data_IF_801974865024
#
_entry.id   IF_801974865024
#
_cell.length_a   1.000
_cell.length_b   1.000
_cell.length_c   1.000
_cell.angle_alpha   90.00
_cell.angle_beta   90.00
_cell.angle_gamma   90.00
#
_symmetry.space_group_name_H-M   'P 1'
#
loop_
_entity.id
_entity.type
_entity.pdbx_description
1 polymer ?
#
# COMPACT_ATOMS: atom_id res chain seq x y z
N UNK A 1 -12.96 -1.45 -16.98
CA UNK A 1 -13.44 -0.10 -17.47
C UNK A 1 -14.05 0.49 -16.73
N UNK A 2 -14.98 -0.32 -15.84
CA UNK A 2 -15.82 1.09 -14.66
C UNK A 2 -14.84 1.52 -13.90
N UNK A 3 -14.05 0.87 -13.43
CA UNK A 3 -13.37 0.80 -12.28
C UNK A 3 -12.10 2.21 -12.75
N UNK A 4 -11.14 2.37 -14.13
CA UNK A 4 -10.68 3.11 -14.82
C UNK A 4 -11.23 4.65 -14.55
N UNK A 5 -13.01 4.49 -15.12
CA UNK A 5 -13.65 5.88 -15.16
C UNK A 5 -13.94 6.52 -13.86
N UNK A 6 -14.37 5.61 -12.86
CA UNK A 6 -14.46 6.10 -11.69
C UNK A 6 -12.95 6.25 -10.95
N UNK A 7 -11.90 6.17 -11.12
CA UNK A 7 -10.82 6.22 -10.78
C UNK A 7 -10.02 7.86 -11.46
N UNK A 8 -10.75 7.91 -12.42
CA UNK A 8 -9.62 8.71 -13.21
C UNK A 8 -10.44 9.21 -14.12
N UNK A 9 -10.88 10.90 -13.58
CA UNK A 9 -12.13 11.63 -14.63
C UNK A 9 -11.65 12.27 -16.09
N UNK A 10 -9.96 12.23 -16.16
CA UNK A 10 -9.27 12.95 -17.37
C UNK A 10 -9.36 11.31 -18.14
N UNK A 11 -9.73 10.66 -18.61
CA UNK A 11 -9.21 9.37 -18.95
C UNK A 11 -10.44 9.64 -20.06
N UNK A 12 -10.10 9.40 -21.28
CA UNK A 12 -10.46 9.10 -22.64
C UNK A 12 -10.69 7.68 -23.11
N UNK A 13 -11.36 7.04 -23.13
CA UNK A 13 -11.64 5.48 -24.07
C UNK A 13 -12.55 5.31 -25.03
N UNK A 14 -11.49 4.66 -25.61
CA UNK A 14 -11.88 4.18 -26.88
C UNK A 14 -12.43 2.51 -26.84
N UNK A 15 -13.03 2.25 -26.73
CA UNK A 15 -13.87 0.82 -26.89
C UNK A 15 -14.35 0.04 -27.96
N UNK A 16 -13.73 -1.26 -28.20
CA UNK A 16 -13.85 -2.17 -29.43
C UNK A 16 -14.84 -3.07 -29.07
N UNK A 17 -15.73 -3.17 -30.14
CA UNK A 17 -16.63 -4.52 -30.45
C UNK A 17 -16.72 -5.54 -31.41
N UNK A 18 -16.85 -6.63 -31.47
CA UNK A 18 -17.20 -7.30 -32.92
C UNK A 18 -18.59 -7.48 -33.59
N UNK A 19 -19.28 -6.85 -32.35
CA UNK A 19 -20.79 -7.00 -32.97
C UNK A 19 -21.76 -6.53 -31.59
N UNK A 20 -23.09 -6.31 -32.07
CA UNK A 20 -24.12 -4.98 -31.16
C UNK A 20 -24.37 -5.74 -29.54
N UNK A 21 -22.86 -6.02 -29.03
CA UNK A 21 -22.83 -6.08 -27.67
C UNK A 21 -23.42 -4.89 -26.52
N UNK A 22 -24.31 -4.02 -27.51
CA UNK A 22 -24.35 -2.32 -26.50
C UNK A 22 -25.52 -3.07 -25.43
N UNK A 23 -26.11 -3.94 -25.59
CA UNK A 23 -27.42 -4.24 -24.56
C UNK A 23 -26.94 -5.18 -23.17
N UNK A 24 -26.86 -4.35 -22.47
CA UNK A 24 -26.32 -5.15 -21.02
C UNK A 24 -25.24 -3.84 -20.29
N UNK A 25 -24.84 -3.46 -20.85
CA UNK A 25 -23.62 -2.50 -20.22
C UNK A 25 -24.01 -1.15 -19.62
N UNK A 26 -24.53 -1.23 -18.43
CA UNK A 26 -24.64 -0.28 -17.61
C UNK A 26 -24.07 1.13 -17.93
N UNK A 27 -23.24 1.09 -17.59
CA UNK A 27 -21.86 1.91 -18.13
C UNK A 27 -21.55 2.29 -19.55
N UNK A 28 -22.21 1.92 -20.71
CA UNK A 28 -21.85 2.46 -21.88
C UNK A 28 -22.45 3.66 -22.53
N UNK A 29 -22.88 4.76 -21.76
CA UNK A 29 -23.39 6.24 -21.81
C UNK A 29 -22.79 7.09 -21.02
N UNK A 30 -21.47 7.06 -20.69
CA UNK A 30 -20.22 7.63 -19.83
C UNK A 30 -19.36 8.10 -21.27
N UNK A 31 -19.86 10.01 -21.35
CA UNK A 31 -19.19 10.60 -22.07
C UNK A 31 -17.65 10.38 -22.34
N UNK A 32 -17.09 9.68 -21.34
CA UNK A 32 -15.87 9.06 -21.23
C UNK A 32 -15.55 7.82 -21.98
N UNK A 33 -16.59 6.84 -22.60
CA UNK A 33 -15.97 5.69 -23.47
C UNK A 33 -16.78 6.24 -25.40
N UNK A 34 -16.13 5.97 -25.77
CA UNK A 34 -16.35 6.30 -27.54
C UNK A 34 -16.06 4.60 -27.96
N UNK A 35 -17.07 4.04 -28.31
CA UNK A 35 -17.66 2.62 -29.12
C UNK A 35 -17.29 2.82 -30.55
N UNK A 36 -16.11 1.94 -31.28
CA UNK A 36 -15.99 1.92 -32.09
C UNK A 36 -16.24 0.74 -33.22
N UNK A 37 -16.32 0.37 -34.24
CA UNK A 37 -15.92 -1.36 -34.65
C UNK A 37 -14.13 -1.88 -34.37
N UNK A 38 -14.10 -3.19 -34.13
CA UNK A 38 -13.24 -3.90 -34.20
C UNK A 38 -12.23 -3.83 -35.02
N UNK A 39 -12.90 -3.75 -36.39
CA UNK A 39 -11.87 -2.91 -37.13
C UNK A 39 -11.33 -2.12 -37.32
N UNK A 40 -11.77 -1.07 -36.90
CA UNK A 40 -10.99 0.36 -36.78
C UNK A 40 -10.52 0.44 -35.36
N UNK A 41 -9.81 -0.83 -34.47
CA UNK A 41 -8.90 -0.77 -33.62
C UNK A 41 -7.39 -0.17 -33.96
N UNK A 42 -7.12 -0.20 -35.17
CA UNK A 42 -5.67 0.34 -35.20
C UNK A 42 -5.48 1.37 -35.62
N UNK A 43 -6.65 2.33 -36.09
CA UNK A 43 -7.31 3.92 -36.56
C UNK A 43 -6.61 4.68 -35.09
N UNK A 44 -7.09 3.94 -33.78
CA UNK A 44 -6.60 4.57 -32.59
C UNK A 44 -5.62 4.18 -31.77
N UNK A 45 -4.77 3.69 -32.50
CA UNK A 45 -3.27 3.00 -31.85
C UNK A 45 -2.13 4.25 -31.28
N UNK A 46 -2.54 5.22 -32.38
CA UNK A 46 -1.32 5.98 -32.53
C UNK A 46 -2.08 6.98 -31.36
N UNK A 47 -3.02 7.35 -31.46
CA UNK A 47 -3.58 8.41 -30.44
C UNK A 47 -3.83 7.54 -28.48
N UNK A 48 -3.60 6.51 -29.08
CA UNK A 48 -3.68 5.86 -27.24
C UNK A 48 -2.73 5.62 -26.62
N UNK A 49 -2.22 6.11 -25.24
CA UNK A 49 -1.45 5.90 -24.20
C UNK A 49 -1.74 4.74 -23.92
N UNK A 50 -2.44 3.57 -23.45
CA UNK A 50 -2.24 2.40 -23.15
C UNK A 50 -3.28 1.25 -24.16
N UNK A 51 -2.99 0.70 -24.90
CA UNK A 51 -3.84 -0.46 -25.54
C UNK A 51 -4.08 -1.78 -24.29
N UNK A 52 -4.88 -2.23 -24.01
CA UNK A 52 -5.50 -3.19 -23.43
C UNK A 52 -6.33 -3.80 -24.68
N UNK A 53 -6.13 -5.43 -24.48
CA UNK A 53 -6.64 -6.45 -25.43
C UNK A 53 -6.64 -7.49 -23.88
N UNK A 54 -7.92 -8.18 -23.89
CA UNK A 54 -8.92 -8.73 -23.03
C UNK A 54 -9.58 -9.80 -23.87
N UNK A 55 -9.25 -10.28 -25.04
CA UNK A 55 -10.12 -11.45 -25.77
C UNK A 55 -9.72 -12.76 -25.85
N UNK A 56 -10.88 -13.12 -25.44
CA UNK A 56 -10.67 -14.93 -25.82
C UNK A 56 -10.53 -15.56 -27.46
N UNK A 57 -9.68 -14.62 -28.24
CA UNK A 57 -9.62 -14.91 -29.80
C UNK A 57 -8.57 -15.84 -29.46
N UNK A 58 -8.76 -16.99 -30.57
CA UNK A 58 -7.68 -17.73 -30.63
C UNK A 58 -6.57 -16.88 -31.72
N UNK A 59 -6.23 -16.04 -32.01
CA UNK A 59 -6.01 -15.27 -32.62
C UNK A 59 -5.43 -13.89 -32.27
N UNK A 60 -3.99 -13.16 -32.43
CA UNK A 60 -4.00 -12.24 -32.52
C UNK A 60 -4.54 -11.10 -32.80
N UNK A 61 -4.94 -10.00 -31.78
CA UNK A 61 -5.69 -8.76 -32.12
C UNK A 61 -4.90 -7.82 -32.35
N UNK A 62 -3.87 -7.51 -31.96
CA UNK A 62 -2.93 -6.69 -32.23
C UNK A 62 -1.88 -7.47 -32.97
N UNK A 63 -1.20 -7.15 -34.36
CA UNK A 63 0.18 -7.48 -34.88
C UNK A 63 1.08 -6.67 -35.36
N UNK A 64 2.35 -7.13 -34.90
CA UNK A 64 3.23 -5.55 -34.92
C UNK A 64 3.28 -4.86 -36.26
N UNK A 65 3.58 -5.65 -37.44
CA UNK A 65 3.12 -5.44 -38.97
C UNK A 65 2.02 -4.53 -39.11
N UNK A 66 1.21 -4.20 -38.53
CA UNK A 66 0.02 -3.06 -38.69
C UNK A 66 -0.03 -2.12 -37.59
N UNK A 67 0.80 -2.79 -36.26
CA UNK A 67 0.94 -1.46 -35.51
C UNK A 67 1.75 -0.42 -35.80
N UNK A 68 3.17 -0.50 -36.73
CA UNK A 68 4.22 -0.48 -37.27
C UNK A 68 3.47 0.74 -38.20
N UNK A 69 2.49 0.65 -38.89
CA UNK A 69 2.57 0.87 -40.19
C UNK A 69 0.99 2.48 -39.44
N UNK A 70 0.54 2.49 -38.15
CA UNK A 70 -0.34 3.14 -37.65
C UNK A 70 0.48 4.37 -36.83
N UNK A 71 1.22 3.99 -36.68
CA UNK A 71 2.36 4.71 -35.63
C UNK A 71 2.84 6.10 -36.23
N UNK A 72 2.63 7.07 -35.73
CA UNK A 72 2.96 8.21 -36.73
C UNK A 72 3.52 8.92 -35.41
N UNK A 73 3.20 9.22 -34.34
CA UNK A 73 3.90 9.85 -33.56
C UNK A 73 5.26 9.11 -32.36
N UNK A 74 6.10 10.00 -32.28
CA UNK A 74 7.31 9.35 -31.40
C UNK A 74 6.44 9.51 -29.74
N UNK A 75 5.83 9.01 -29.53
CA UNK A 75 5.41 8.86 -28.08
C UNK A 75 5.77 7.39 -27.70
N UNK A 76 5.63 6.86 -26.02
CA UNK A 76 5.48 5.87 -25.31
C UNK A 76 4.23 5.38 -25.00
N UNK A 77 4.24 4.04 -25.41
CA UNK A 77 2.75 3.40 -25.58
C UNK A 77 2.80 2.08 -24.27
N UNK A 78 1.99 1.92 -23.48
CA UNK A 78 1.76 0.65 -23.05
C UNK A 78 0.72 -0.77 -23.70
N UNK A 79 1.12 -1.35 -24.29
CA UNK A 79 0.37 -2.87 -24.81
C UNK A 79 -0.08 -3.33 -23.81
N UNK A 80 -0.79 -3.75 -23.04
CA UNK A 80 -1.32 -4.69 -22.24
C UNK A 80 -2.16 -5.85 -22.53
N UNK A 81 -1.83 -7.46 -22.23
CA UNK A 81 -2.29 -7.99 -23.05
C UNK A 81 -2.61 -8.99 -21.30
N UNK A 82 -4.08 -8.75 -21.57
CA UNK A 82 -4.74 -9.54 -20.55
C UNK A 82 -5.22 -11.11 -20.83
N UNK A 83 -4.64 -11.38 -22.03
CA UNK A 83 -6.06 -12.65 -22.88
C UNK A 83 -4.91 -13.52 -22.44
N UNK A 84 -5.58 -14.85 -22.78
CA UNK A 84 -5.25 -16.21 -22.44
C UNK A 84 -5.87 -17.21 -23.64
N UNK A 85 -5.44 -17.31 -24.80
CA UNK A 85 -3.87 -17.58 -25.28
C UNK A 85 -3.97 -15.64 -25.53
N UNK A 86 -2.47 -15.64 -25.95
CA UNK A 86 -2.51 -13.78 -26.18
C UNK A 86 -3.20 -13.23 -26.90
N UNK A 87 -3.62 -11.83 -27.06
CA UNK A 87 -4.02 -10.99 -28.11
C UNK A 87 -2.89 -10.23 -28.59
N UNK A 88 -1.95 -10.34 -28.34
CA UNK A 88 -1.03 -9.19 -28.50
C UNK A 88 0.44 -10.04 -29.09
N UNK A 89 0.99 -9.81 -30.30
CA UNK A 89 2.04 -10.05 -31.09
C UNK A 89 3.10 -9.34 -30.17
N UNK A 90 4.02 -10.27 -29.85
CA UNK A 90 5.29 -9.95 -28.68
C UNK A 90 6.02 -8.83 -29.63
N UNK A 91 6.55 -9.40 -30.99
CA UNK A 91 7.21 -8.35 -31.57
C UNK A 91 6.93 -6.68 -31.72
N UNK A 92 5.84 -6.50 -30.95
CA UNK A 92 5.12 -4.90 -30.71
C UNK A 92 5.91 -4.55 -29.90
N UNK A 93 6.96 -5.43 -28.75
CA UNK A 93 7.46 -4.38 -27.80
C UNK A 93 8.79 -4.63 -28.54
N UNK A 94 9.40 -4.69 -29.81
CA UNK A 94 10.82 -4.55 -30.09
C UNK A 94 10.35 -3.01 -31.61
N UNK A 95 9.30 -2.30 -31.54
CA UNK A 95 8.70 -1.26 -32.20
C UNK A 95 9.10 -0.49 -31.05
N UNK A 96 9.71 1.39 -31.30
CA UNK A 96 10.21 2.20 -31.10
C UNK A 96 9.19 2.67 -30.38
N UNK A 97 9.14 3.13 -28.95
CA UNK A 97 8.21 3.83 -27.81
C UNK A 97 7.32 2.88 -27.65
N UNK A 98 6.96 1.44 -27.71
CA UNK A 98 6.36 0.46 -27.97
C UNK A 98 6.69 -0.37 -26.69
N UNK A 99 6.10 -0.47 -25.48
CA UNK A 99 6.53 -1.30 -24.00
C UNK A 99 4.75 -2.64 -24.21
N UNK A 100 5.29 -3.89 -23.95
CA UNK A 100 4.05 -5.47 -23.71
C UNK A 100 4.44 -5.10 -22.57
N UNK A 101 3.70 -5.31 -21.98
CA UNK A 101 3.13 -6.33 -20.29
C UNK A 101 2.06 -7.23 -20.59
N UNK A 102 2.22 -8.22 -19.80
CA UNK A 102 1.00 -9.23 -19.70
C UNK A 102 0.52 -9.53 -18.59
N UNK A 103 -0.27 -10.63 -18.10
CA UNK A 103 -0.71 -10.90 -16.52
C UNK A 103 0.20 -11.06 -15.66
N UNK A 104 1.47 -12.10 -15.68
CA UNK A 104 2.36 -12.23 -15.64
C UNK A 104 2.72 -10.78 -14.64
N UNK A 105 3.46 -9.91 -15.26
CA UNK A 105 3.64 -8.41 -14.49
C UNK A 105 2.70 -7.71 -13.63
N UNK A 106 1.30 -8.17 -14.37
CA UNK A 106 0.55 -7.71 -12.98
C UNK A 106 0.64 -8.24 -11.98
N UNK A 107 0.56 -9.64 -11.92
CA UNK A 107 0.88 -10.22 -10.58
C UNK A 107 2.30 -10.25 -10.11
N UNK A 108 2.87 -9.82 -10.87
CA UNK A 108 4.59 -9.51 -10.01
C UNK A 108 4.21 -8.07 -9.36
N UNK A 109 3.68 -7.30 -9.93
CA UNK A 109 3.62 -5.98 -9.30
C UNK A 109 2.27 -6.01 -7.97
N UNK A 110 1.48 -7.17 -8.13
CA UNK A 110 0.47 -7.39 -7.03
C UNK A 110 1.21 -7.75 -5.82
N UNK A 111 2.13 -8.98 -5.96
CA UNK A 111 2.53 -9.88 -4.81
C UNK A 111 4.11 -8.73 -4.31
N UNK A 112 4.49 -7.88 -5.27
CA UNK A 112 5.38 -6.86 -4.87
C UNK A 112 4.99 -5.70 -3.60
N UNK A 113 3.39 -5.07 -4.32
CA UNK A 113 2.61 -4.47 -3.39
C UNK A 113 1.93 -4.73 -1.84
N UNK A 114 1.49 -6.20 -1.73
CA UNK A 114 1.29 -6.99 -0.99
C UNK A 114 2.32 -6.97 -0.12
N UNK A 115 3.15 -7.21 -0.33
CA UNK A 115 4.77 -7.19 0.25
C UNK A 115 4.75 -6.45 0.92
N UNK A 116 4.99 -4.90 0.38
CA UNK A 116 4.91 -3.68 0.90
C UNK A 116 3.63 -3.29 1.92
N UNK A 117 2.28 -3.63 1.52
CA UNK A 117 1.73 -3.40 2.24
C UNK A 117 1.25 -4.69 3.80
N UNK A 118 2.19 -5.34 3.57
CA UNK A 118 2.45 -6.55 4.98
C UNK A 118 3.63 -6.30 5.86
N UNK A 119 4.76 -5.22 5.12
CA UNK A 119 5.93 -4.83 6.20
C UNK A 119 5.25 -3.74 6.71
N UNK A 120 4.61 -2.84 5.99
CA UNK A 120 3.72 -1.59 6.92
C UNK A 120 3.05 -2.04 7.86
N UNK A 121 2.27 -2.50 7.77
CA UNK A 121 1.13 -3.41 8.38
C UNK A 121 2.01 -4.27 10.00
N UNK A 122 3.11 -4.31 9.64
CA UNK A 122 3.73 -5.08 11.08
C UNK A 122 4.73 -4.24 11.70
N UNK A 123 4.97 -3.11 11.08
CA UNK A 123 5.34 -1.64 11.78
C UNK A 123 4.39 -1.28 12.83
N UNK A 124 2.96 -1.31 11.99
CA UNK A 124 2.12 -0.74 12.50
C UNK A 124 2.00 -1.13 13.83
N UNK A 125 1.92 -2.76 13.62
CA UNK A 125 1.37 -3.86 14.73
C UNK A 125 2.27 -3.14 15.78
N UNK A 126 3.68 -3.74 15.86
CA UNK A 126 4.74 -3.04 16.71
C UNK A 126 4.52 -1.99 17.80
N UNK A 127 4.37 -0.85 16.88
CA UNK A 127 3.85 0.59 17.16
C UNK A 127 2.44 0.54 18.50
N UNK A 128 1.17 -0.31 17.66
CA UNK A 128 0.24 -0.56 18.80
C UNK A 128 0.53 -1.41 19.73
N UNK A 129 1.68 -2.00 19.72
CA UNK A 129 1.13 -2.86 21.05
C UNK A 129 2.46 -2.46 21.94
N UNK A 130 3.27 -1.27 21.60
CA UNK A 130 4.29 -0.61 22.60
C UNK A 130 3.37 0.42 23.14
N UNK A 131 2.38 0.98 22.47
CA UNK A 131 1.18 1.83 22.87
C UNK A 131 0.23 1.45 24.01
N UNK A 132 0.28 0.42 24.02
CA UNK A 132 -0.59 -0.66 24.55
C UNK A 132 -0.11 -1.13 25.85
N UNK A 133 1.02 -1.50 25.72
CA UNK A 133 1.90 -1.32 26.92
C UNK A 133 2.06 -0.32 27.75
N UNK A 134 2.26 0.64 27.20
CA UNK A 134 2.36 2.23 28.09
C UNK A 134 1.10 2.37 28.68
N UNK A 135 0.08 2.13 27.74
CA UNK A 135 -1.87 2.76 28.01
C UNK A 135 -1.55 1.78 29.48
N UNK A 136 -1.39 0.43 29.28
CA UNK A 136 -1.55 -0.55 30.79
C UNK A 136 -0.57 -0.52 31.71
N UNK A 137 0.09 0.06 31.70
CA UNK A 137 1.56 0.40 32.81
C UNK A 137 0.52 1.99 33.58
N UNK A 138 0.26 3.07 32.51
CA UNK A 138 -0.57 3.76 33.56
C UNK A 138 -1.59 3.70 33.69
N UNK A 139 -2.75 2.89 33.11
CA UNK A 139 -3.78 2.17 33.97
C UNK A 139 -3.71 1.59 35.07
N UNK A 140 -2.89 0.70 35.31
CA UNK A 140 -2.51 0.29 36.55
C UNK A 140 -1.87 0.81 37.53
N UNK A 141 -1.11 2.20 37.37
CA UNK A 141 -0.82 2.63 38.06
C UNK A 141 -2.21 3.91 38.52
N UNK A 142 -2.54 4.35 38.16
CA UNK A 142 -3.70 5.07 38.33
C UNK A 142 -4.87 4.23 39.55
N UNK A 143 -4.91 2.76 39.09
CA UNK A 143 -5.59 1.50 39.60
C UNK A 143 -4.76 1.79 41.05
N UNK A 144 -3.92 1.81 40.98
CA UNK A 144 -2.91 0.91 42.44
C UNK A 144 -3.06 2.68 43.16
N UNK A 145 -2.88 3.74 43.11
CA UNK A 145 -2.90 5.28 43.48
C UNK A 145 -4.73 4.83 43.80
N UNK A 146 -5.73 4.82 43.07
CA UNK A 146 -7.23 4.92 43.68
C UNK A 146 -7.41 4.18 44.90
N UNK A 147 -7.02 2.74 44.66
CA UNK A 147 -7.58 2.16 45.59
C UNK A 147 -6.72 2.03 46.85
N UNK A 148 -5.31 2.45 46.91
CA UNK A 148 -4.77 2.66 48.11
C UNK A 148 -4.48 3.61 48.60
N UNK A 149 -5.18 4.86 48.43
CA UNK A 149 -4.79 6.05 48.64
C UNK A 149 -4.28 6.35 50.23
N UNK A 150 -4.93 6.10 50.28
CA UNK A 150 -4.47 6.22 52.39
C UNK A 150 -3.23 5.35 52.25
N UNK A 151 -3.07 4.08 51.99
CA UNK A 151 -1.95 3.59 52.08
C UNK A 151 -0.61 3.61 50.98
N UNK A 152 -0.59 4.53 50.17
CA UNK A 152 0.33 5.28 49.43
C UNK A 152 0.88 6.06 50.70
N UNK A 153 0.17 7.22 51.63
CA UNK A 153 0.05 8.14 51.80
C UNK A 153 1.21 7.97 52.62
N UNK A 154 2.11 6.91 53.42
CA UNK A 154 3.32 6.37 54.06
C UNK A 154 4.33 6.34 53.14
N UNK A 155 4.72 6.02 51.73
CA UNK A 155 5.39 5.85 50.57
C UNK A 155 6.10 7.44 51.00
N UNK A 156 5.25 8.19 51.29
CA UNK A 156 5.71 9.97 51.08
C UNK A 156 7.23 10.07 52.05
N UNK A 157 7.13 9.29 53.54
CA UNK A 157 7.73 9.49 54.35
C UNK A 157 8.80 8.63 54.19
N UNK A 158 9.01 7.69 53.57
CA UNK A 158 10.28 6.50 52.99
C UNK A 158 11.29 6.91 51.90
N UNK A 159 12.37 6.96 52.46
CA UNK A 159 13.48 6.78 51.63
C UNK A 159 13.50 6.25 50.18
N UNK A 160 14.17 6.61 48.82
CA UNK A 160 14.11 5.71 47.39
C UNK A 160 15.05 5.12 47.97
N UNK A 161 16.11 4.65 49.03
CA UNK A 161 16.60 3.70 49.45
C UNK A 161 15.90 2.25 50.05
N UNK A 162 15.17 3.13 51.02
CA UNK A 162 14.17 1.81 51.24
C UNK A 162 13.43 0.83 50.34
N UNK A 163 12.70 1.80 49.19
CA UNK A 163 12.28 1.17 48.41
C UNK A 163 12.87 0.16 47.08
N UNK A 164 13.99 0.59 47.11
CA UNK A 164 15.12 -0.31 46.07
C UNK A 164 15.35 -0.86 46.59
N UNK A 165 15.99 -1.72 48.28
CA UNK A 165 16.16 -2.60 49.27
C UNK A 165 14.69 -3.82 49.03
N UNK A 166 13.63 -3.08 49.08
CA UNK A 166 12.68 -4.36 48.63
C UNK A 166 12.18 -4.81 47.59
N UNK A 167 12.16 -3.33 46.43
CA UNK A 167 12.46 -3.95 45.27
C UNK A 167 13.36 -5.29 44.93
N UNK A 168 14.77 -4.92 45.17
CA UNK A 168 15.83 -6.07 45.27
C UNK A 168 15.34 -7.50 45.27
N UNK A 169 14.54 -7.68 46.50
CA UNK A 169 13.90 -9.49 46.77
C UNK A 169 12.86 -9.97 45.92
N UNK A 170 12.45 -8.98 45.30
CA UNK A 170 10.89 -9.27 44.37
C UNK A 170 11.09 -9.36 43.07
N UNK A 171 12.20 -8.62 42.35
CA UNK A 171 12.64 -8.81 41.33
C UNK A 171 13.87 -9.53 40.54
N UNK A 172 13.70 -9.85 39.29
CA UNK A 172 15.34 -10.80 38.56
C UNK A 172 16.25 -9.08 38.26
N UNK A 173 17.57 -9.80 38.20
CA UNK A 173 18.68 -8.53 38.34
C UNK A 173 18.38 -8.06 37.15
N UNK A 174 17.82 -8.13 36.01
CA UNK A 174 17.79 -7.40 35.06
C UNK A 174 16.75 -6.51 35.04
N UNK A 175 15.73 -6.80 35.58
CA UNK A 175 14.41 -5.85 36.10
C UNK A 175 14.99 -4.52 36.89
N UNK A 176 15.69 -4.88 38.01
CA UNK A 176 16.57 -4.64 39.40
C UNK A 176 17.74 -3.47 38.22
N UNK A 177 18.36 -3.81 37.47
CA UNK A 177 19.52 -3.42 36.76
C UNK A 177 18.89 -2.00 35.96
N UNK A 178 18.03 -2.46 35.78
CA UNK A 178 17.05 -1.27 34.38
C UNK A 178 15.84 -0.21 35.58
N UNK A 179 15.63 -0.44 36.79
CA UNK A 179 15.25 0.49 37.89
C UNK A 179 16.16 1.42 38.03
N UNK A 180 17.53 0.53 38.95
CA UNK A 180 18.32 1.67 38.82
C UNK A 180 18.62 2.80 37.99
N UNK A 181 18.96 2.33 37.06
CA UNK A 181 19.35 2.68 35.74
C UNK A 181 18.12 4.32 35.12
N UNK A 182 17.48 4.03 35.25
CA UNK A 182 16.25 4.65 35.28
C UNK A 182 15.64 5.80 36.43
N UNK A 183 16.12 5.72 37.73
CA UNK A 183 16.73 6.61 38.54
C UNK A 183 17.89 7.43 38.59
N UNK A 184 19.28 6.93 38.01
CA UNK A 184 20.34 7.31 37.40
C UNK A 184 19.63 8.75 37.05
N UNK A 185 19.24 8.32 35.39
CA UNK A 185 18.80 9.17 34.59
C UNK A 185 18.13 9.93 34.82
N UNK A 186 16.65 9.69 35.27
CA UNK A 186 15.97 11.01 36.09
C UNK A 186 16.76 11.77 37.13
N UNK A 187 17.71 12.08 37.47
CA UNK A 187 18.49 12.78 38.13
C UNK A 187 19.35 13.82 37.46
N UNK A 188 19.88 13.07 36.53
CA UNK A 188 20.41 14.13 35.30
C UNK A 188 19.52 14.76 35.15
N UNK A 189 18.23 14.38 34.23
CA UNK A 189 17.57 15.36 34.15
C UNK A 189 17.06 16.66 34.93
N UNK A 190 16.91 16.21 36.14
CA UNK A 190 16.50 17.21 37.08
C UNK A 190 17.50 17.82 37.17
N UNK A 191 18.92 17.50 37.19
CA UNK A 191 19.96 18.77 37.22
C UNK A 191 19.88 19.84 36.00
N UNK A 192 20.16 19.09 35.02
CA UNK A 192 19.84 20.19 33.62
C UNK A 192 18.59 21.19 33.69
N UNK A 193 17.74 20.83 34.58
CA UNK A 193 16.48 21.37 34.52
C UNK A 193 16.71 23.05 35.31
N UNK A 194 17.53 22.71 36.71
CA UNK A 194 17.49 23.92 37.38
C UNK A 194 18.80 24.73 36.84
N UNK A 195 19.83 24.34 35.83
CA UNK A 195 20.82 25.53 35.37
C UNK A 195 20.06 26.59 34.17
N UNK A 196 18.96 25.96 33.98
CA UNK A 196 18.33 26.95 33.17
C UNK A 196 17.00 28.13 33.64
#
# INVERSE_FOLDING_TARGET
MKDIVDACQTVQIVATTRKHHRQGLAFADTKQIRWVHYEERYDYVDWADVVISATNSPHYTFVASKVQKYLKESKMRLFLDLAVPRDIEEEIGTLSDCVIENMDYIESLAKHNNQKKLSEAKKVELYIQEKTDEMEKTLLMRDFYAKKKEQTAWLQDKSASWLLYRLKDHVDHNCFAQILDVIGTAQEQSTERKEL
#
